data_IF_123533479085
#
_entry.id   IF_123533479085
#
_cell.length_a   1.000
_cell.length_b   1.000
_cell.length_c   1.000
_cell.angle_alpha   90.00
_cell.angle_beta   90.00
_cell.angle_gamma   90.00
#
_symmetry.space_group_name_H-M   'P 1'
#
loop_
_entity.id
_entity.type
_entity.pdbx_description
1 polymer ?
#
# COMPACT_ATOMS: atom_id res chain seq x y z
N UNK A 1 -61.14 3.19 35.42
CA UNK A 1 -60.96 3.20 33.94
C UNK A 1 -58.87 3.59 34.39
N UNK A 2 -58.48 2.61 34.20
CA UNK A 2 -56.89 2.17 34.35
C UNK A 2 -56.27 2.67 33.21
N UNK A 3 -55.83 4.07 32.34
CA UNK A 3 -55.28 3.98 31.07
C UNK A 3 -53.65 3.43 31.20
N UNK A 4 -53.55 2.35 30.53
CA UNK A 4 -51.60 1.89 30.40
C UNK A 4 -51.59 3.11 29.70
N UNK A 5 -50.57 4.29 30.28
CA UNK A 5 -49.25 5.11 29.58
C UNK A 5 -48.21 3.82 29.03
N UNK A 6 -48.90 3.86 27.97
CA UNK A 6 -47.43 3.15 26.72
C UNK A 6 -46.50 4.39 27.25
N UNK A 7 -45.75 3.58 27.40
CA UNK A 7 -44.17 3.75 27.12
C UNK A 7 -43.87 4.15 25.96
N UNK A 8 -43.30 5.07 25.73
CA UNK A 8 -42.78 5.77 24.10
C UNK A 8 -41.36 4.77 23.62
N UNK A 9 -41.58 4.26 22.81
CA UNK A 9 -40.42 2.99 21.92
C UNK A 9 -39.17 4.22 22.48
N UNK A 10 -38.18 3.91 23.33
CA UNK A 10 -36.69 4.44 23.17
C UNK A 10 -35.76 3.55 22.94
N UNK A 11 -35.10 3.56 21.95
CA UNK A 11 -34.71 5.68 21.02
C UNK A 11 -35.71 5.59 20.18
N UNK A 12 -36.59 6.97 20.03
CA UNK A 12 -37.16 7.45 19.45
C UNK A 12 -36.81 7.73 17.65
N UNK A 13 -37.47 7.12 16.77
CA UNK A 13 -37.30 7.07 15.43
C UNK A 13 -36.97 8.27 14.99
N UNK A 14 -37.40 9.28 15.52
CA UNK A 14 -36.84 10.80 15.17
C UNK A 14 -35.16 11.30 16.11
N UNK A 15 -34.86 10.32 16.75
CA UNK A 15 -33.80 10.74 17.73
C UNK A 15 -32.46 10.12 16.76
N UNK A 16 -32.39 8.91 16.14
CA UNK A 16 -31.63 8.17 15.43
C UNK A 16 -31.44 9.22 14.06
N UNK A 17 -32.47 9.58 13.34
CA UNK A 17 -32.65 10.07 12.28
C UNK A 17 -31.71 11.41 12.27
N UNK A 18 -32.20 12.37 13.86
CA UNK A 18 -30.97 13.64 13.95
C UNK A 18 -29.33 12.86 14.31
N UNK A 19 -29.28 11.88 15.09
CA UNK A 19 -27.84 11.51 15.41
C UNK A 19 -27.30 11.10 13.87
N UNK A 20 -27.93 10.33 12.83
CA UNK A 20 -27.52 10.15 11.50
C UNK A 20 -27.52 11.17 10.67
N UNK A 21 -28.00 12.21 10.78
CA UNK A 21 -27.59 13.93 10.20
C UNK A 21 -26.68 14.49 10.87
N UNK A 22 -26.40 14.34 12.07
CA UNK A 22 -25.38 14.98 12.74
C UNK A 22 -24.22 14.52 12.35
N UNK A 23 -23.86 12.83 12.31
CA UNK A 23 -22.91 12.42 11.67
C UNK A 23 -22.54 12.77 10.48
N UNK A 24 -23.60 12.84 9.18
CA UNK A 24 -23.48 13.50 7.66
C UNK A 24 -22.86 14.19 8.13
N UNK A 25 -23.29 15.73 8.96
CA UNK A 25 -22.54 16.96 9.01
C UNK A 25 -21.04 17.23 9.21
N UNK A 26 -20.34 15.99 10.22
CA UNK A 26 -19.32 15.72 10.60
C UNK A 26 -18.37 15.26 9.45
N UNK A 27 -19.13 14.24 8.93
CA UNK A 27 -18.24 13.48 7.39
C UNK A 27 -18.62 14.44 6.25
N UNK A 28 -19.12 15.82 6.30
CA UNK A 28 -18.84 16.16 5.68
C UNK A 28 -18.02 17.66 5.83
N UNK A 29 -17.85 17.84 7.08
CA UNK A 29 -16.79 18.63 7.52
C UNK A 29 -15.58 18.02 7.55
N UNK A 30 -15.54 16.66 7.43
CA UNK A 30 -13.82 16.22 7.33
C UNK A 30 -13.62 15.73 5.88
N UNK A 31 -14.45 16.03 4.88
CA UNK A 31 -14.45 15.91 3.23
C UNK A 31 -14.10 14.43 3.53
N UNK A 32 -15.08 13.36 4.01
CA UNK A 32 -15.25 11.86 4.01
C UNK A 32 -16.27 11.50 3.53
N UNK A 33 -16.65 10.07 3.27
CA UNK A 33 -17.98 9.93 2.72
C UNK A 33 -18.67 9.48 4.06
N UNK A 34 -19.93 10.19 3.90
CA UNK A 34 -20.27 9.18 5.16
C UNK A 34 -20.86 8.16 6.03
N UNK A 35 -20.68 6.97 4.61
CA UNK A 35 -20.76 5.60 4.93
C UNK A 35 -19.06 5.28 5.70
N UNK A 36 -18.69 6.30 5.11
CA UNK A 36 -16.89 5.52 5.66
C UNK A 36 -16.85 6.09 6.91
N UNK A 37 -17.26 7.04 7.48
CA UNK A 37 -17.58 7.81 9.34
C UNK A 37 -18.61 6.61 9.69
N UNK A 38 -19.77 5.98 9.15
CA UNK A 38 -21.04 5.79 10.09
C UNK A 38 -20.43 4.26 9.87
N UNK A 39 -21.26 3.60 8.46
CA UNK A 39 -21.39 2.15 8.02
C UNK A 39 -20.63 1.47 6.77
N UNK A 40 -19.73 1.07 7.00
CA UNK A 40 -19.11 0.60 5.43
C UNK A 40 -19.58 -0.34 5.44
N UNK A 41 -19.96 -1.56 6.04
CA UNK A 41 -20.31 -2.92 6.28
C UNK A 41 -21.81 -2.90 5.20
N UNK A 42 -22.68 -2.00 5.08
CA UNK A 42 -24.06 -1.75 4.60
C UNK A 42 -23.82 -1.30 3.23
N UNK A 43 -22.86 -1.35 2.59
CA UNK A 43 -22.30 -1.01 1.17
C UNK A 43 -21.82 -2.56 0.06
N UNK A 44 -22.59 -2.26 -1.03
CA UNK A 44 -22.16 -3.45 -1.91
C UNK A 44 -20.95 -2.87 -2.12
N UNK A 45 -20.10 -4.50 -2.53
CA UNK A 45 -18.78 -4.15 -3.29
C UNK A 45 -18.64 -2.58 -4.04
N UNK A 46 -18.91 -2.52 -5.13
CA UNK A 46 -19.05 -1.50 -5.92
C UNK A 46 -18.93 -0.32 -5.27
N UNK A 47 -20.10 0.36 -4.50
CA UNK A 47 -19.92 1.38 -3.69
C UNK A 47 -18.96 1.38 -2.88
N UNK A 48 -18.84 0.68 -1.94
CA UNK A 48 -17.61 0.37 -1.28
C UNK A 48 -16.19 1.28 -1.39
N UNK A 49 -16.02 0.36 -2.89
CA UNK A 49 -14.97 0.98 -3.65
C UNK A 49 -14.69 2.57 -3.68
N UNK A 50 -15.85 2.90 -4.02
CA UNK A 50 -16.18 4.09 -4.67
C UNK A 50 -15.77 5.13 -3.17
N UNK A 51 -16.64 4.91 -2.42
CA UNK A 51 -16.45 5.65 -0.81
C UNK A 51 -15.21 5.53 -0.52
N UNK A 52 -14.38 4.48 -0.24
CA UNK A 52 -12.55 4.20 -0.16
C UNK A 52 -12.18 5.25 -0.90
N UNK A 53 -12.47 4.97 -2.39
CA UNK A 53 -11.23 6.48 -3.26
C UNK A 53 -11.68 7.35 -3.03
N UNK A 54 -13.19 7.81 -2.50
CA UNK A 54 -13.22 9.39 -2.20
C UNK A 54 -12.30 9.51 -0.98
N UNK A 55 -12.84 8.93 0.12
CA UNK A 55 -11.39 8.35 1.14
C UNK A 55 -10.38 8.71 1.12
N UNK A 56 -9.46 8.25 0.53
CA UNK A 56 -8.49 8.19 0.18
C UNK A 56 -7.72 9.52 -0.66
N UNK A 57 -8.69 9.96 -1.82
CA UNK A 57 -8.45 11.37 -2.19
C UNK A 57 -7.97 12.36 -1.03
N UNK A 58 -9.33 12.54 -0.26
CA UNK A 58 -8.93 13.44 1.05
C UNK A 58 -7.70 12.85 1.54
N UNK A 59 -7.28 12.00 2.15
CA UNK A 59 -6.23 11.08 3.07
C UNK A 59 -5.14 11.87 2.06
N UNK A 60 -4.99 11.60 0.54
CA UNK A 60 -3.75 11.74 -0.05
C UNK A 60 -3.64 13.66 -0.17
N UNK A 61 -4.52 14.18 -0.25
CA UNK A 61 -4.12 15.52 0.31
C UNK A 61 -3.84 16.08 1.57
N UNK A 62 -4.45 15.43 2.29
CA UNK A 62 -4.12 15.75 3.62
C UNK A 62 -2.51 15.38 3.98
N UNK A 63 -1.83 14.77 3.48
CA UNK A 63 -0.54 13.78 3.44
C UNK A 63 0.13 14.66 2.49
N UNK A 64 -0.05 15.29 1.16
CA UNK A 64 1.08 16.16 0.91
C UNK A 64 1.10 17.72 1.22
N UNK A 65 -0.28 17.65 1.99
CA UNK A 65 -0.56 19.71 2.70
C UNK A 65 0.80 19.30 4.01
N UNK A 66 0.70 17.88 4.45
CA UNK A 66 1.75 17.70 5.80
C UNK A 66 3.05 17.73 4.73
N UNK A 67 3.43 16.64 4.10
CA UNK A 67 4.73 16.61 3.50
C UNK A 67 5.30 18.39 3.20
N UNK A 68 4.65 19.14 2.49
CA UNK A 68 4.75 20.48 2.20
C UNK A 68 5.05 21.03 3.56
N UNK A 69 3.86 21.18 4.33
CA UNK A 69 4.19 22.42 4.92
C UNK A 69 4.43 22.34 6.66
N UNK A 70 4.87 20.83 6.70
CA UNK A 70 5.84 20.35 7.88
C UNK A 70 6.76 19.90 7.74
N UNK A 71 6.70 18.47 7.15
CA UNK A 71 7.85 17.16 6.79
C UNK A 71 8.74 17.74 6.79
N UNK A 72 8.59 18.47 5.24
CA UNK A 72 9.59 19.36 4.17
C UNK A 72 10.73 20.31 5.11
N UNK A 73 10.06 21.38 5.51
CA UNK A 73 10.48 22.36 6.12
C UNK A 73 11.14 21.74 7.55
N UNK A 74 10.92 20.84 8.59
CA UNK A 74 11.30 20.24 9.26
C UNK A 74 12.78 19.53 9.28
N UNK A 75 12.26 18.53 8.21
CA UNK A 75 13.98 17.91 7.32
C UNK A 75 14.74 19.39 7.15
N UNK A 76 14.22 20.04 6.40
CA UNK A 76 15.19 20.88 5.29
C UNK A 76 16.16 21.70 7.02
N UNK A 77 15.43 22.54 8.20
CA UNK A 77 16.13 22.97 8.88
C UNK A 77 16.88 21.77 9.92
N UNK A 78 16.60 20.79 9.86
CA UNK A 78 17.44 19.90 11.07
C UNK A 78 18.94 19.49 9.98
N UNK A 79 18.50 18.86 8.82
CA UNK A 79 19.67 18.71 8.35
C UNK A 79 20.89 20.25 7.80
N UNK A 80 19.89 21.07 7.22
CA UNK A 80 21.26 22.45 6.84
C UNK A 80 21.96 22.38 8.19
N UNK A 81 21.33 22.60 9.78
CA UNK A 81 21.67 22.83 10.49
C UNK A 81 23.16 21.93 10.78
N UNK A 82 22.63 20.87 10.75
CA UNK A 82 23.82 19.53 10.92
C UNK A 82 24.85 19.57 10.17
N UNK A 83 24.83 19.83 8.47
CA UNK A 83 25.40 20.26 7.93
C UNK A 83 26.91 21.72 8.28
N UNK A 84 25.68 22.64 8.74
CA UNK A 84 26.55 23.81 9.43
C UNK A 84 27.74 23.56 10.31
N UNK A 85 27.20 22.54 10.88
CA UNK A 85 27.62 22.08 12.58
C UNK A 85 29.00 21.28 12.12
N UNK A 86 29.40 20.78 11.00
CA UNK A 86 29.67 19.48 10.07
C UNK A 86 29.29 18.37 10.60
N UNK A 87 28.54 17.88 10.79
CA UNK A 87 28.26 16.95 11.45
C UNK A 87 27.29 15.71 10.14
N UNK A 88 27.30 16.36 8.99
CA UNK A 88 26.84 15.70 7.44
C UNK A 88 27.89 16.36 6.32
N UNK A 89 28.40 15.25 6.05
CA UNK A 89 28.71 16.53 4.63
C UNK A 89 27.93 17.15 3.85
N UNK A 90 28.13 18.23 2.90
CA UNK A 90 27.31 18.89 2.11
C UNK A 90 27.28 18.37 1.17
N UNK A 91 25.90 17.91 0.24
CA UNK A 91 25.57 16.85 -1.04
C UNK A 91 24.80 17.89 -1.73
N UNK A 92 25.36 17.44 -3.09
CA UNK A 92 23.73 18.20 -3.78
C UNK A 92 22.69 18.52 -3.79
N UNK A 93 21.95 17.21 -3.65
CA UNK A 93 20.69 16.84 -3.03
C UNK A 93 20.43 16.50 -1.66
N UNK A 94 21.23 17.03 -0.86
CA UNK A 94 20.84 16.95 0.23
C UNK A 94 19.43 16.91 0.79
N UNK A 95 18.60 18.08 0.22
CA UNK A 95 17.09 18.50 0.12
C UNK A 95 16.13 17.46 -0.55
N UNK A 96 16.70 16.68 -0.82
CA UNK A 96 15.69 15.27 -1.42
C UNK A 96 15.20 13.79 -0.59
N UNK A 97 14.18 13.76 -0.31
CA UNK A 97 13.91 12.83 0.28
C UNK A 97 12.69 12.76 -0.60
N UNK A 98 12.16 11.34 -0.32
CA UNK A 98 10.59 10.29 -0.41
C UNK A 98 9.88 10.29 1.04
N UNK A 99 8.96 11.11 1.21
CA UNK A 99 8.28 10.05 2.73
C UNK A 99 7.29 9.40 2.20
N UNK A 100 7.45 8.13 2.92
CA UNK A 100 6.54 7.03 2.72
C UNK A 100 5.77 7.32 3.45
N UNK A 101 4.32 7.09 3.09
CA UNK A 101 2.72 7.05 3.47
C UNK A 101 2.54 5.60 4.10
N UNK A 102 1.35 5.20 5.14
CA UNK A 102 0.56 3.94 4.89
C UNK A 102 0.18 3.97 3.74
N UNK A 103 0.39 2.17 3.77
CA UNK A 103 -0.58 1.88 2.96
C UNK A 103 -1.83 2.26 2.45
N UNK A 104 -2.22 2.33 1.00
CA UNK A 104 -3.48 2.70 0.48
C UNK A 104 -4.55 1.38 1.07
N UNK A 105 -5.87 2.39 1.57
CA UNK A 105 -6.80 1.27 1.78
C UNK A 105 -7.83 1.06 0.56
N UNK A 106 -8.10 -0.27 0.84
CA UNK A 106 -8.82 -1.13 -0.62
C UNK A 106 -9.42 -1.73 -0.50
N UNK A 107 -10.99 -2.20 -1.09
CA UNK A 107 -11.52 -2.94 -0.32
C UNK A 107 -11.63 -4.33 -1.08
N UNK A 108 -11.04 -4.27 -2.10
CA UNK A 108 -10.16 -6.05 -2.55
C UNK A 108 -9.13 -5.46 -3.23
N UNK A 109 -8.32 -6.28 -2.27
CA UNK A 109 -6.86 -6.35 -2.82
C UNK A 109 -6.58 -7.56 -4.25
N UNK A 110 -7.56 -7.95 -4.02
CA UNK A 110 -7.45 -8.76 -5.28
C UNK A 110 -7.79 -7.78 -7.25
N UNK A 111 -8.44 -7.76 -6.88
CA UNK A 111 -8.52 -6.82 -7.71
C UNK A 111 -7.55 -5.71 -8.42
N UNK A 112 -6.85 -4.92 -7.14
CA UNK A 112 -5.76 -3.99 -6.98
C UNK A 112 -4.93 -4.44 -7.72
N UNK A 113 -4.76 -6.23 -6.99
CA UNK A 113 -3.27 -6.66 -7.32
C UNK A 113 -2.56 -6.88 -8.84
N UNK A 114 -4.73 -7.44 -9.51
CA UNK A 114 -4.33 -7.47 -11.16
C UNK A 114 -4.54 -6.24 -11.63
N UNK A 115 -4.78 -5.23 -11.72
CA UNK A 115 -4.99 -4.18 -12.13
C UNK A 115 -3.54 -3.98 -12.22
N UNK A 116 -2.53 -3.56 -10.64
CA UNK A 116 -0.85 -2.95 -10.48
C UNK A 116 -0.35 -4.19 -11.39
N UNK A 117 -0.22 -5.01 -11.87
CA UNK A 117 0.47 -6.26 -12.34
C UNK A 117 0.43 -5.85 -14.05
N UNK A 118 -0.62 -5.60 -14.55
CA UNK A 118 -1.26 -5.33 -16.03
C UNK A 118 -1.01 -4.01 -16.30
N UNK A 119 -0.86 -2.74 -15.41
CA UNK A 119 -0.35 -1.95 -15.39
C UNK A 119 1.29 -1.53 -15.34
N UNK A 120 1.85 -2.85 -14.36
CA UNK A 120 3.77 -3.03 -14.88
C UNK A 120 3.89 -3.42 -16.21
N UNK A 121 2.92 -4.35 -16.21
CA UNK A 121 3.40 -5.31 -17.81
C UNK A 121 3.14 -4.12 -19.18
N UNK A 122 2.39 -3.44 -19.13
CA UNK A 122 2.07 -1.91 -20.00
C UNK A 122 3.26 -0.68 -19.38
N UNK A 123 4.13 -1.16 -18.95
CA UNK A 123 5.04 0.47 -18.14
C UNK A 123 4.74 1.51 -17.90
N UNK A 124 3.35 1.16 -17.34
CA UNK A 124 2.50 2.34 -16.83
C UNK A 124 2.88 2.49 -15.72
N UNK A 125 2.97 1.53 -14.64
CA UNK A 125 3.75 1.50 -12.91
C UNK A 125 4.89 0.80 -13.23
N UNK A 126 5.53 1.14 -11.91
CA UNK A 126 6.77 0.58 -11.84
C UNK A 126 6.79 -0.24 -10.87
N UNK A 127 7.82 -1.80 -10.23
CA UNK A 127 7.61 -2.29 -9.26
C UNK A 127 8.06 -1.29 -7.35
N UNK A 128 8.78 -0.08 -7.69
CA UNK A 128 9.11 0.54 -6.82
C UNK A 128 7.70 1.56 -6.16
N UNK A 129 6.86 1.76 -7.34
CA UNK A 129 5.40 3.02 -7.35
C UNK A 129 4.46 1.60 -6.26
N UNK A 130 4.05 0.64 -6.66
CA UNK A 130 3.49 -0.48 -6.36
C UNK A 130 3.68 -0.94 -4.80
N UNK A 131 4.90 -1.19 -4.78
CA UNK A 131 5.91 -1.25 -3.14
C UNK A 131 5.53 -0.39 -2.25
N UNK A 132 6.10 0.59 -3.06
CA UNK A 132 5.53 1.82 -2.19
C UNK A 132 3.98 2.32 -1.68
N UNK A 133 3.49 2.30 -2.14
CA UNK A 133 1.57 2.31 -2.44
C UNK A 133 1.47 1.16 -1.29
N UNK A 134 1.82 0.45 -1.68
CA UNK A 134 1.66 -1.22 -0.39
C UNK A 134 2.27 -0.34 0.92
N UNK A 135 3.29 0.09 1.11
CA UNK A 135 3.79 0.86 2.45
C UNK A 135 5.21 0.36 2.50
N UNK A 136 5.48 -0.53 1.57
CA UNK A 136 6.74 -1.14 1.83
C UNK A 136 8.03 -0.02 1.11
N UNK A 137 9.39 -0.57 1.66
CA UNK A 137 10.89 -0.17 1.04
C UNK A 137 10.65 -1.26 -0.06
N UNK A 138 10.99 0.00 -1.06
CA UNK A 138 11.69 -0.77 -2.38
C UNK A 138 12.72 -1.55 -2.61
N UNK A 139 13.85 -0.90 -1.67
CA UNK A 139 15.18 -1.59 -1.64
C UNK A 139 15.59 -2.35 -0.61
N UNK A 140 14.87 -2.51 0.57
CA UNK A 140 14.35 -3.12 1.29
C UNK A 140 13.86 -4.72 0.91
N UNK A 141 12.77 -4.45 0.23
CA UNK A 141 11.82 -5.56 -1.02
C UNK A 141 12.95 -6.08 -1.89
N UNK A 142 13.75 -5.18 -2.48
CA UNK A 142 14.60 -6.12 -3.45
C UNK A 142 16.09 -6.67 -2.78
N UNK A 143 16.74 -6.51 -1.44
CA UNK A 143 17.19 -6.98 -0.94
C UNK A 143 16.98 -8.56 -0.55
N UNK A 144 15.97 -8.49 0.18
CA UNK A 144 15.02 -9.84 0.66
C UNK A 144 14.66 -10.40 -0.23
N UNK A 145 14.17 -10.12 -1.24
CA UNK A 145 14.04 -11.10 -2.64
C UNK A 145 15.16 -11.84 -3.25
N UNK A 146 16.66 -10.89 -3.18
CA UNK A 146 17.34 -11.59 -3.25
C UNK A 146 18.21 -12.43 -2.36
N UNK A 147 18.07 -12.10 -0.92
CA UNK A 147 18.23 -13.04 0.32
C UNK A 147 17.63 -14.33 -0.04
N UNK A 148 16.38 -14.06 -0.57
CA UNK A 148 15.49 -15.36 -0.31
C UNK A 148 15.81 -16.25 -1.63
N UNK A 149 16.36 -15.73 -3.06
CA UNK A 149 16.77 -16.38 -3.87
C UNK A 149 17.88 -17.26 -3.48
N UNK A 150 19.20 -16.65 -3.25
CA UNK A 150 20.10 -17.43 -2.44
C UNK A 150 19.64 -18.18 -1.76
N UNK A 151 19.17 -18.26 -0.44
CA UNK A 151 18.39 -19.44 0.43
C UNK A 151 17.71 -20.39 -0.44
N UNK A 152 17.41 -20.05 -1.43
CA UNK A 152 16.29 -21.15 -2.72
C UNK A 152 17.61 -22.04 -3.32
N UNK A 153 18.47 -20.85 -3.94
CA UNK A 153 19.36 -22.00 -4.32
C UNK A 153 20.36 -22.89 -3.74
N UNK A 154 20.68 -22.32 -2.44
CA UNK A 154 21.34 -23.47 -1.52
C UNK A 154 20.64 -24.39 -1.12
N UNK A 155 19.10 -24.23 -0.39
CA UNK A 155 18.70 -25.06 -0.20
C UNK A 155 18.30 -26.53 -1.26
N UNK A 156 18.27 -26.03 -3.03
CA UNK A 156 18.01 -26.66 -3.91
C UNK A 156 19.34 -27.52 -4.54
N UNK A 157 20.60 -27.08 -3.87
CA UNK A 157 21.77 -27.91 -3.98
C UNK A 157 21.95 -29.12 -2.50
N UNK A 158 21.86 -28.63 -1.43
CA UNK A 158 21.70 -28.89 -0.23
C UNK A 158 20.67 -30.29 -0.85
N UNK A 159 19.62 -30.44 -0.53
CA UNK A 159 18.90 -31.27 -0.70
C UNK A 159 18.29 -31.84 -1.93
N UNK A 160 19.29 -31.65 -3.20
CA UNK A 160 19.29 -31.88 -4.41
C UNK A 160 17.98 -32.35 -4.92
N UNK A 161 16.83 -31.23 -4.67
CA UNK A 161 15.65 -30.78 -4.96
C UNK A 161 15.60 -29.54 -6.12
N UNK A 162 14.58 -30.41 -7.36
CA UNK A 162 14.94 -29.14 -8.41
C UNK A 162 14.86 -27.46 -7.89
N UNK A 163 15.17 -26.33 -8.24
CA UNK A 163 14.82 -25.17 -7.91
C UNK A 163 13.43 -24.91 -8.02
N UNK A 164 13.00 -25.05 -9.23
CA UNK A 164 11.14 -24.89 -10.18
C UNK A 164 10.90 -25.46 -8.49
N UNK A 165 10.84 -26.78 -7.66
CA UNK A 165 10.02 -26.95 -6.74
C UNK A 165 9.56 -25.87 -5.69
N UNK A 166 11.45 -25.56 -5.23
CA UNK A 166 11.40 -24.53 -3.95
C UNK A 166 11.06 -23.23 -4.43
N UNK A 167 11.03 -22.63 -5.46
CA UNK A 167 10.80 -21.40 -6.31
C UNK A 167 9.41 -21.63 -6.67
N UNK A 168 8.28 -22.31 -6.36
CA UNK A 168 6.69 -22.42 -6.52
C UNK A 168 6.09 -20.29 -6.70
N UNK A 169 6.85 -19.47 -6.06
CA UNK A 169 6.13 -18.74 -5.89
C UNK A 169 6.84 -17.63 -7.33
N UNK A 170 7.28 -18.18 -8.04
CA UNK A 170 7.76 -17.17 -9.28
C UNK A 170 7.89 -18.33 -10.71
N UNK A 171 6.86 -18.85 -11.03
CA UNK A 171 6.93 -19.78 -12.70
C UNK A 171 7.27 -19.24 -13.10
N UNK A 172 7.42 -17.80 -13.53
CA UNK A 172 7.87 -17.02 -14.74
C UNK A 172 9.03 -17.15 -15.02
N UNK A 173 9.70 -16.67 -13.62
CA UNK A 173 11.55 -16.64 -13.17
C UNK A 173 12.17 -18.19 -13.47
N UNK A 174 11.44 -19.10 -13.13
CA UNK A 174 11.52 -20.65 -12.84
C UNK A 174 11.79 -20.77 -14.50
N UNK A 175 10.93 -21.22 -15.11
CA UNK A 175 11.02 -20.92 -16.44
C UNK A 175 12.42 -20.27 -17.11
N UNK A 176 12.03 -19.00 -17.15
CA UNK A 176 13.43 -18.68 -17.75
C UNK A 176 14.76 -19.46 -17.06
N UNK A 177 15.09 -19.72 -15.74
CA UNK A 177 16.02 -20.13 -15.31
C UNK A 177 16.43 -21.38 -15.75
N UNK A 178 15.25 -22.05 -16.05
CA UNK A 178 15.35 -23.40 -16.60
C UNK A 178 16.03 -23.65 -17.89
N UNK A 179 15.20 -22.04 -19.03
CA UNK A 179 15.80 -22.56 -20.12
C UNK A 179 17.12 -21.86 -20.38
N UNK A 180 17.51 -21.15 -19.58
CA UNK A 180 18.97 -20.87 -19.38
C UNK A 180 20.08 -22.03 -18.40
N UNK A 181 19.41 -22.74 -17.82
CA UNK A 181 20.41 -23.49 -17.58
C UNK A 181 20.47 -24.92 -18.51
N UNK A 182 19.61 -24.77 -19.29
CA UNK A 182 19.39 -25.94 -20.94
C UNK A 182 20.44 -25.13 -22.07
N UNK A 183 20.72 -24.14 -22.16
CA UNK A 183 21.40 -23.05 -22.95
C UNK A 183 22.86 -23.82 -22.82
N UNK A 184 23.24 -23.36 -21.21
CA UNK A 184 24.19 -23.57 -20.67
C UNK A 184 24.77 -24.97 -20.89
N UNK A 185 24.08 -25.83 -20.72
CA UNK A 185 24.31 -27.45 -20.84
C UNK A 185 24.72 -27.70 -22.41
N UNK A 186 24.32 -26.96 -23.13
CA UNK A 186 23.99 -27.25 -24.90
C UNK A 186 25.08 -26.51 -25.37
N UNK A 187 25.76 -25.40 -24.16
CA UNK A 187 26.97 -25.00 -24.72
C UNK A 187 28.08 -25.75 -24.42
N UNK A 188 28.07 -26.23 -23.23
CA UNK A 188 29.37 -27.18 -22.45
C UNK A 188 29.72 -28.62 -23.59
N UNK A 189 28.37 -28.42 -23.82
CA UNK A 189 28.36 -29.75 -24.93
C UNK A 189 29.01 -30.12 -26.22
N UNK A 190 29.29 -28.28 -26.74
CA UNK A 190 29.53 -28.13 -28.00
C UNK A 190 30.93 -27.47 -28.16
N UNK A 191 31.26 -27.30 -26.60
CA UNK A 191 32.94 -27.22 -26.90
C UNK A 191 33.70 -28.74 -26.45
#
# INVERSE_FOLDING_TARGET
NVSMFQTSMRPSPTFNGFIEALIREMANGLNLPFSFVWDMAALGGVSARIELAMAQRTFKRSQLLLEERVLNPIKDAVISRAITYGQLPSTEKWNKCKWQFPAHITADQGYTTQSDIALMQNGLKTGHDIVTEMGGDYEETVETLAREAMMNVAASEEQVIPIEVISQRYPNATQQIAMMRQQMMQADMES
#
